data_IF_626116245057
#
_entry.id   IF_626116245057
#
_cell.length_a   1.000
_cell.length_b   1.000
_cell.length_c   1.000
_cell.angle_alpha   90.00
_cell.angle_beta   90.00
_cell.angle_gamma   90.00
#
_symmetry.space_group_name_H-M   'P 1'
#
loop_
_entity.id
_entity.type
_entity.pdbx_description
1 polymer ?
#
# COMPACT_ATOMS: atom_id res chain seq x y z
N UNK A 1 1.68 0.54 21.10
CA UNK A 1 0.64 0.25 20.30
C UNK A 1 -0.94 -0.11 21.47
N UNK A 2 -0.55 -1.12 21.84
CA UNK A 2 -1.41 -1.79 22.91
C UNK A 2 -1.64 -0.47 24.10
N UNK A 3 -0.72 -0.25 24.46
CA UNK A 3 -0.61 1.01 25.92
C UNK A 3 -1.21 1.99 25.36
N UNK A 4 -1.29 2.72 24.30
CA UNK A 4 -1.61 4.08 24.07
C UNK A 4 -3.24 3.91 23.38
N UNK A 5 -3.76 3.29 22.70
CA UNK A 5 -4.77 2.82 22.22
C UNK A 5 -6.32 3.05 23.10
N UNK A 6 -6.08 2.94 24.44
CA UNK A 6 -7.03 3.20 24.96
C UNK A 6 -7.30 4.80 25.65
N UNK A 7 -6.05 5.58 25.65
CA UNK A 7 -6.22 7.38 25.72
C UNK A 7 -6.53 7.68 24.71
N UNK A 8 -5.99 7.15 23.60
CA UNK A 8 -6.83 7.69 22.12
C UNK A 8 -8.21 7.38 21.77
N UNK A 9 -8.67 6.55 22.19
CA UNK A 9 -10.05 6.00 22.26
C UNK A 9 -10.98 6.98 23.21
N UNK A 10 -10.70 7.62 24.60
CA UNK A 10 -10.80 8.24 25.54
C UNK A 10 -10.94 9.87 24.42
N UNK A 11 -10.12 10.37 24.01
CA UNK A 11 -9.95 11.39 22.95
C UNK A 11 -11.01 11.21 22.27
N UNK A 12 -11.14 10.49 21.41
CA UNK A 12 -12.09 10.36 20.46
C UNK A 12 -13.41 10.55 20.92
N UNK A 13 -13.36 9.34 21.96
CA UNK A 13 -15.30 9.96 22.94
C UNK A 13 -15.19 11.17 23.27
N UNK A 14 -14.52 11.74 23.98
CA UNK A 14 -14.40 13.15 24.48
C UNK A 14 -14.66 14.25 23.45
N UNK A 15 -14.14 14.01 22.19
CA UNK A 15 -14.98 14.67 21.00
C UNK A 15 -16.07 14.68 20.92
N UNK A 16 -16.39 13.10 20.87
CA UNK A 16 -18.13 12.63 20.50
C UNK A 16 -18.56 12.80 18.81
N UNK A 17 -18.01 13.33 18.39
CA UNK A 17 -18.38 13.84 16.38
C UNK A 17 -17.50 12.80 15.37
N UNK A 18 -17.93 11.70 15.16
CA UNK A 18 -17.05 11.46 14.36
C UNK A 18 -17.39 12.06 12.79
N UNK A 19 -18.01 13.30 12.11
CA UNK A 19 -17.46 14.23 11.44
C UNK A 19 -17.01 15.33 11.77
N UNK A 20 -16.26 15.19 12.96
CA UNK A 20 -14.92 16.15 13.48
C UNK A 20 -13.48 15.70 12.96
N UNK A 21 -13.17 14.95 11.88
CA UNK A 21 -12.11 14.25 11.49
C UNK A 21 -10.99 15.15 11.45
N UNK A 22 -11.19 15.70 11.14
CA UNK A 22 -9.94 17.09 10.83
C UNK A 22 -9.04 17.58 12.62
N UNK A 23 -10.40 17.58 13.79
CA UNK A 23 -10.04 18.09 15.08
C UNK A 23 -9.58 16.24 15.50
N UNK A 24 -10.44 15.55 15.45
CA UNK A 24 -10.19 14.22 15.71
C UNK A 24 -8.15 13.97 15.19
N UNK A 25 -7.78 14.04 13.84
CA UNK A 25 -6.68 14.03 13.66
C UNK A 25 -5.72 14.66 14.44
N UNK A 26 -5.55 16.06 14.28
CA UNK A 26 -4.90 16.63 15.00
C UNK A 26 -5.03 16.30 16.58
N UNK A 27 -5.81 16.14 17.47
CA UNK A 27 -5.67 15.60 18.67
C UNK A 27 -4.97 14.26 18.85
N UNK A 28 -5.09 13.53 18.31
CA UNK A 28 -4.41 12.00 17.87
C UNK A 28 -3.12 12.24 17.50
N UNK A 29 -2.56 12.95 16.50
CA UNK A 29 -1.61 13.96 15.98
C UNK A 29 -0.64 13.72 17.03
N UNK A 30 -0.69 15.06 17.89
CA UNK A 30 -0.51 15.48 19.36
C UNK A 30 -0.24 14.91 20.08
N UNK A 31 -1.01 13.91 20.12
CA UNK A 31 -1.12 13.32 22.00
C UNK A 31 -0.05 11.47 21.32
N UNK A 32 0.04 11.06 19.96
CA UNK A 32 1.09 10.08 19.83
C UNK A 32 1.94 10.04 18.42
N UNK A 33 2.54 11.44 18.47
CA UNK A 33 3.09 11.50 16.92
C UNK A 33 4.10 10.57 16.38
N UNK A 34 4.53 9.43 17.05
CA UNK A 34 5.34 8.61 16.97
C UNK A 34 4.63 7.37 16.64
N UNK A 35 3.17 7.07 16.83
CA UNK A 35 2.22 5.56 16.79
C UNK A 35 1.26 5.86 15.77
N UNK A 36 1.92 5.87 14.40
CA UNK A 36 1.20 5.97 12.96
C UNK A 36 -0.04 4.88 12.91
N UNK A 37 0.59 3.57 13.54
CA UNK A 37 -0.40 2.63 13.38
C UNK A 37 -1.90 2.75 14.29
N UNK A 38 -1.20 3.24 15.43
CA UNK A 38 -2.93 3.18 16.11
C UNK A 38 -3.70 4.95 16.05
N UNK A 39 -2.74 5.56 15.13
CA UNK A 39 -3.71 6.77 15.08
C UNK A 39 -4.86 6.23 13.40
N UNK A 40 -4.00 5.50 13.09
CA UNK A 40 -4.58 4.49 11.23
C UNK A 40 -6.09 3.86 11.64
N UNK A 41 -5.32 2.93 12.95
CA UNK A 41 -6.83 2.39 13.88
C UNK A 41 -8.32 3.31 14.07
N UNK A 42 -8.05 4.40 14.79
CA UNK A 42 -8.89 5.11 15.08
C UNK A 42 -9.50 5.99 13.94
N UNK A 43 -8.18 6.53 13.19
CA UNK A 43 -8.63 7.15 12.14
C UNK A 43 -9.80 6.54 10.55
N UNK A 44 -9.38 4.98 10.73
CA UNK A 44 -10.08 3.78 10.23
C UNK A 44 -11.78 4.08 10.60
N UNK A 45 -11.89 4.06 12.24
CA UNK A 45 -12.79 3.51 13.00
C UNK A 45 -13.52 5.07 12.94
N UNK A 46 -12.95 5.90 13.04
CA UNK A 46 -14.06 7.23 12.96
C UNK A 46 -14.51 7.72 11.28
N UNK A 47 -13.51 6.99 10.35
CA UNK A 47 -14.22 7.34 9.46
C UNK A 47 -15.52 6.28 8.67
N UNK A 48 -15.46 5.17 9.13
CA UNK A 48 -15.92 4.17 9.24
C UNK A 48 -17.94 4.45 9.42
N UNK A 49 -17.55 4.84 11.22
CA UNK A 49 -18.85 4.99 11.70
C UNK A 49 -19.31 6.84 10.97
N UNK A 50 -18.83 7.58 10.58
CA UNK A 50 -19.37 9.05 10.09
C UNK A 50 -19.95 8.27 9.16
N UNK A 51 -18.97 7.62 7.59
CA UNK A 51 -20.13 6.81 7.00
C UNK A 51 -21.38 6.46 7.00
N UNK A 52 -21.21 5.22 8.07
CA UNK A 52 -22.45 4.20 8.19
C UNK A 52 -23.69 5.08 8.86
N UNK A 53 -23.52 6.28 9.73
CA UNK A 53 -23.94 7.23 10.00
C UNK A 53 -25.07 8.01 8.94
N UNK A 54 -24.23 8.09 7.94
CA UNK A 54 -25.17 8.20 6.65
C UNK A 54 -25.61 7.40 5.98
N UNK A 55 -25.26 6.01 6.31
CA UNK A 55 -26.05 5.22 5.24
C UNK A 55 -24.94 5.22 3.93
N UNK A 56 -24.17 5.42 3.55
CA UNK A 56 -23.14 6.05 2.83
C UNK A 56 -21.88 4.72 2.69
N UNK A 57 -21.26 4.31 1.65
CA UNK A 57 -19.90 3.94 2.00
C UNK A 57 -18.48 4.90 1.21
N UNK A 58 -17.79 4.98 1.82
CA UNK A 58 -16.33 6.13 2.48
C UNK A 58 -16.29 6.38 0.69
N UNK A 59 -15.84 5.86 0.04
CA UNK A 59 -15.67 6.43 -1.28
C UNK A 59 -16.80 7.58 -1.83
N UNK A 60 -18.36 7.24 -2.18
CA UNK A 60 -19.43 7.97 -2.22
C UNK A 60 -19.68 9.52 -1.36
N UNK A 61 -18.91 8.78 0.25
CA UNK A 61 -18.93 10.34 0.47
C UNK A 61 -17.77 11.55 -0.05
N UNK A 62 -16.96 10.67 -0.44
CA UNK A 62 -15.53 11.40 -1.26
C UNK A 62 -16.07 11.51 -2.63
N UNK A 63 -17.42 11.42 -3.05
CA UNK A 63 -16.72 11.43 -4.56
C UNK A 63 -16.15 11.10 -5.62
N UNK A 64 -15.91 9.51 -5.19
CA UNK A 64 -15.00 8.94 -6.18
C UNK A 64 -15.68 7.74 -6.83
N UNK A 65 -14.97 7.27 -7.82
CA UNK A 65 -15.86 6.40 -8.79
C UNK A 65 -15.50 5.36 -8.39
N UNK A 66 -16.03 4.01 -7.99
CA UNK A 66 -15.77 2.62 -7.76
C UNK A 66 -15.27 1.86 -8.26
N UNK A 67 -15.69 2.40 -10.10
CA UNK A 67 -15.24 1.55 -11.24
C UNK A 67 -13.55 1.84 -11.66
N UNK A 68 -13.01 3.20 -11.21
CA UNK A 68 -11.95 3.56 -11.16
C UNK A 68 -10.42 2.66 -10.75
N UNK A 69 -11.03 1.92 -9.80
CA UNK A 69 -9.88 0.85 -9.07
C UNK A 69 -9.10 -0.03 -9.73
N UNK A 70 -7.65 0.36 -9.77
CA UNK A 70 -7.03 -0.69 -10.02
C UNK A 70 -6.59 -2.28 -9.63
N UNK A 71 -6.26 -2.95 -10.77
CA UNK A 71 -6.41 -4.17 -9.64
C UNK A 71 -5.00 -4.61 -9.28
N UNK A 72 -4.85 -4.92 -8.16
CA UNK A 72 -4.12 -5.02 -6.58
C UNK A 72 -3.28 -5.91 -7.28
N UNK A 73 -1.67 -6.04 -6.58
CA UNK A 73 -1.17 -7.26 -7.16
C UNK A 73 -1.22 -8.58 -6.25
N UNK A 74 -0.09 -9.09 -6.12
CA UNK A 74 -0.11 -10.55 -5.14
C UNK A 74 1.20 -10.59 -4.78
N UNK A 75 2.04 -10.64 -3.35
CA UNK A 75 3.48 -10.28 -3.11
C UNK A 75 3.91 -11.55 -3.01
N UNK A 76 4.90 -12.07 -4.00
CA UNK A 76 6.15 -13.19 -3.77
C UNK A 76 6.68 -12.55 -2.96
N UNK A 77 6.68 -13.38 -1.37
CA UNK A 77 7.88 -12.85 -0.08
C UNK A 77 9.00 -13.94 -0.45
N UNK A 78 10.32 -13.69 -0.13
CA UNK A 78 11.19 -14.17 -0.55
C UNK A 78 11.12 -15.63 0.35
N UNK A 79 11.75 -16.55 -0.58
CA UNK A 79 11.94 -17.55 -0.14
C UNK A 79 12.67 -18.43 -1.31
N UNK A 80 13.24 -19.63 -0.95
CA UNK A 80 13.77 -20.20 -2.31
C UNK A 80 12.98 -20.40 -3.74
N UNK A 81 13.97 -20.32 -4.83
CA UNK A 81 13.30 -20.23 -5.91
C UNK A 81 12.19 -20.74 -6.59
N UNK A 82 12.59 -22.41 -6.16
CA UNK A 82 11.40 -23.25 -6.54
C UNK A 82 9.92 -22.80 -5.71
N UNK A 83 10.05 -22.25 -4.23
CA UNK A 83 8.39 -21.70 -3.19
C UNK A 83 8.01 -20.53 -4.40
N UNK A 84 9.23 -19.80 -4.41
CA UNK A 84 8.63 -18.43 -5.20
C UNK A 84 7.82 -18.66 -6.43
N UNK A 85 8.08 -19.52 -7.50
CA UNK A 85 7.49 -20.22 -8.50
C UNK A 85 6.31 -20.88 -8.30
N UNK A 86 5.87 -21.70 -7.39
CA UNK A 86 5.12 -22.12 -6.98
C UNK A 86 4.14 -21.10 -6.35
N UNK A 87 4.68 -19.97 -5.45
CA UNK A 87 3.13 -19.01 -5.01
C UNK A 87 3.07 -18.76 -6.50
N UNK A 88 3.69 -17.94 -7.23
CA UNK A 88 3.22 -17.52 -8.13
C UNK A 88 2.67 -17.78 -9.53
N UNK A 89 2.90 -18.77 -9.48
CA UNK A 89 2.23 -19.70 -10.29
C UNK A 89 0.56 -20.11 -9.76
N UNK A 90 0.86 -20.39 -8.30
CA UNK A 90 -0.80 -20.27 -7.93
C UNK A 90 -1.55 -19.04 -7.96
N UNK A 91 -0.78 -17.73 -7.64
CA UNK A 91 -1.60 -16.46 -7.74
C UNK A 91 -1.55 -16.12 -9.31
N UNK A 92 -0.96 -16.29 -10.09
CA UNK A 92 -1.35 -15.99 -11.99
C UNK A 92 -2.78 -16.97 -12.00
N UNK A 93 -3.23 -18.26 -11.58
CA UNK A 93 -3.61 -19.05 -11.63
C UNK A 93 -5.10 -18.91 -11.22
N UNK A 94 -5.25 -17.93 -9.77
CA UNK A 94 -6.21 -17.07 -9.12
C UNK A 94 -6.24 -16.27 -9.37
N UNK A 95 -6.01 -15.61 -10.99
CA UNK A 95 -6.17 -14.33 -11.34
C UNK A 95 -5.63 -13.00 -11.14
N UNK A 96 -4.22 -13.17 -10.52
CA UNK A 96 -3.63 -12.56 -10.02
C UNK A 96 -2.93 -11.70 -11.53
N UNK A 97 -3.19 -10.79 -12.18
CA UNK A 97 -2.17 -10.52 -13.35
C UNK A 97 -0.94 -9.75 -13.41
N UNK A 98 -0.85 -9.53 -11.76
CA UNK A 98 0.35 -8.43 -11.41
C UNK A 98 1.08 -9.25 -10.19
N UNK A 99 2.48 -9.08 -10.24
CA UNK A 99 3.31 -9.79 -8.69
C UNK A 99 3.93 -9.10 -8.24
N UNK A 100 4.12 -8.67 -7.35
CA UNK A 100 5.19 -8.07 -6.67
C UNK A 100 6.21 -9.17 -6.24
N UNK A 101 7.47 -8.63 -6.67
CA UNK A 101 8.67 -9.68 -6.16
C UNK A 101 9.51 -9.22 -4.96
N UNK A 102 9.52 -10.00 -4.15
CA UNK A 102 10.27 -9.04 -2.72
C UNK A 102 12.31 -10.18 -3.42
N UNK A 103 13.11 -8.84 -3.59
CA UNK A 103 14.45 -9.16 -3.57
C UNK A 103 15.37 -8.42 -2.27
N UNK A 104 16.51 -8.27 -2.79
CA UNK A 104 17.24 -7.66 -0.94
C UNK A 104 18.70 -8.68 -0.97
N UNK A 105 18.37 -9.96 -1.44
CA UNK A 105 19.84 -11.06 -1.40
C UNK A 105 20.53 -11.32 -2.53
N UNK A 106 21.35 -12.48 -1.89
CA UNK A 106 22.26 -12.63 -2.79
C UNK A 106 21.99 -13.75 -4.06
N UNK A 107 20.81 -14.40 -4.03
CA UNK A 107 20.23 -15.29 -4.93
C UNK A 107 18.91 -14.33 -5.85
N UNK A 108 19.17 -12.74 -5.75
CA UNK A 108 17.54 -12.40 -6.12
C UNK A 108 17.62 -12.74 -7.97
N UNK A 109 18.28 -12.95 -8.96
CA UNK A 109 18.05 -13.30 -10.28
C UNK A 109 17.89 -14.46 -10.03
N UNK A 110 18.40 -15.59 -9.40
CA UNK A 110 17.46 -16.81 -9.43
C UNK A 110 16.22 -16.97 -9.22
N UNK A 111 15.78 -16.18 -8.07
CA UNK A 111 14.18 -16.08 -8.01
C UNK A 111 13.40 -15.30 -8.35
N UNK A 112 14.24 -14.21 -9.37
CA UNK A 112 13.33 -13.56 -10.22
C UNK A 112 13.24 -14.51 -11.55
N UNK A 113 14.14 -15.08 -12.05
CA UNK A 113 13.85 -16.22 -13.23
C UNK A 113 12.72 -16.77 -12.80
N UNK A 114 13.18 -17.99 -11.62
CA UNK A 114 11.67 -18.73 -11.08
C UNK A 114 10.25 -17.80 -11.28
N UNK A 115 10.29 -17.07 -10.68
CA UNK A 115 9.18 -16.42 -10.66
C UNK A 115 8.91 -16.12 -12.13
N UNK A 116 9.72 -15.72 -12.88
CA UNK A 116 9.04 -15.36 -14.21
C UNK A 116 8.94 -16.59 -15.33
N UNK A 117 9.45 -17.60 -14.83
CA UNK A 117 9.46 -18.77 -15.61
C UNK A 117 8.26 -19.57 -15.24
N UNK A 118 7.65 -19.33 -13.82
CA UNK A 118 6.26 -20.02 -13.45
C UNK A 118 5.25 -18.99 -14.32
N UNK A 119 5.48 -17.97 -14.27
CA UNK A 119 4.21 -16.70 -14.50
C UNK A 119 4.47 -15.90 -15.70
N UNK A 120 4.78 -16.45 -16.97
CA UNK A 120 5.31 -15.66 -18.21
C UNK A 120 4.42 -14.50 -18.27
N UNK A 121 3.29 -14.77 -18.41
CA UNK A 121 2.61 -13.27 -18.67
C UNK A 121 1.97 -12.33 -17.80
N UNK A 122 2.30 -12.72 -16.16
CA UNK A 122 2.08 -11.70 -15.41
C UNK A 122 3.06 -10.77 -15.48
N UNK A 123 2.51 -9.21 -15.42
CA UNK A 123 3.39 -7.69 -14.77
C UNK A 123 4.25 -8.17 -13.68
N UNK A 124 5.27 -8.05 -13.43
CA UNK A 124 6.13 -8.12 -12.36
C UNK A 124 6.88 -6.77 -12.09
N UNK A 125 6.65 -6.38 -10.56
CA UNK A 125 7.22 -5.66 -9.98
C UNK A 125 8.04 -5.78 -8.54
N UNK A 126 8.89 -5.30 -8.53
CA UNK A 126 10.26 -6.02 -7.66
C UNK A 126 10.29 -4.63 -6.57
N UNK A 127 10.32 -5.26 -5.29
CA UNK A 127 10.44 -4.48 -3.93
C UNK A 127 11.80 -5.29 -3.50
N UNK A 128 12.72 -4.22 -3.38
CA UNK A 128 13.95 -4.33 -2.69
C UNK A 128 13.89 -3.70 -1.25
N UNK A 129 12.98 -3.20 -0.52
CA UNK A 129 13.07 -2.27 0.41
C UNK A 129 14.21 -2.49 1.18
N UNK A 130 14.47 -1.48 0.85
CA UNK A 130 16.10 -0.61 0.85
C UNK A 130 17.21 -1.31 0.94
N UNK A 131 17.58 -2.48 0.62
CA UNK A 131 18.46 -3.74 0.56
C UNK A 131 19.53 -3.27 0.04
N UNK A 132 19.65 -2.38 -1.05
CA UNK A 132 20.85 -1.84 -2.11
C UNK A 132 21.39 -0.56 -2.04
N UNK A 133 22.45 -0.62 -2.18
CA UNK A 133 23.15 0.54 -2.27
C UNK A 133 22.99 1.12 -3.77
N UNK A 134 23.10 2.38 -3.92
CA UNK A 134 22.61 2.87 -5.14
C UNK A 134 23.79 2.32 -6.02
N UNK A 135 25.24 1.83 -5.97
CA UNK A 135 25.79 1.26 -7.24
C UNK A 135 25.07 -0.20 -7.42
N UNK A 136 24.68 -0.90 -6.34
CA UNK A 136 23.91 -2.36 -6.62
C UNK A 136 23.10 -2.54 -7.63
N UNK A 137 22.20 -0.98 -6.97
CA UNK A 137 20.86 -1.29 -8.07
C UNK A 137 20.87 -0.84 -9.15
N UNK A 138 21.80 0.28 -9.24
CA UNK A 138 22.00 0.59 -10.63
C UNK A 138 22.82 -0.74 -11.70
N UNK A 139 23.76 -1.09 -11.31
CA UNK A 139 24.01 -2.38 -11.32
C UNK A 139 23.01 -4.02 -11.99
N UNK A 140 21.95 -3.64 -11.19
CA UNK A 140 21.04 -4.55 -11.44
C UNK A 140 20.07 -4.15 -12.51
N UNK A 141 19.75 -2.75 -12.63
CA UNK A 141 18.69 -2.04 -13.60
C UNK A 141 18.70 -3.06 -14.70
N UNK A 142 20.24 -3.20 -15.54
CA UNK A 142 19.36 -3.80 -16.91
C UNK A 142 19.37 -5.25 -16.79
N UNK A 143 19.41 -5.93 -16.07
CA UNK A 143 19.01 -7.78 -16.08
C UNK A 143 17.08 -7.52 -15.21
N UNK A 144 16.92 -6.27 -14.70
CA UNK A 144 15.47 -6.38 -14.22
C UNK A 144 15.18 -5.52 -15.38
N UNK A 145 15.31 -4.97 -16.10
CA UNK A 145 14.94 -4.98 -17.17
C UNK A 145 14.57 -5.71 -18.46
N UNK A 146 15.45 -6.87 -18.94
CA UNK A 146 15.75 -8.43 -19.37
C UNK A 146 14.92 -8.72 -19.03
N UNK A 147 14.50 -9.08 -18.06
CA UNK A 147 13.19 -9.92 -17.19
C UNK A 147 11.71 -9.05 -17.44
N UNK A 148 11.87 -8.17 -17.88
CA UNK A 148 10.52 -7.13 -17.88
C UNK A 148 9.95 -6.74 -16.38
N UNK A 149 10.90 -6.44 -15.69
CA UNK A 149 10.34 -5.60 -14.63
C UNK A 149 9.74 -4.36 -14.95
N UNK A 150 8.24 -3.82 -14.31
CA UNK A 150 8.05 -3.22 -15.04
C UNK A 150 7.63 -1.60 -13.70
N UNK A 151 8.39 -2.10 -12.75
CA UNK A 151 8.62 -1.13 -11.43
C UNK A 151 9.60 -2.20 -10.34
N UNK A 152 10.19 -0.77 -9.53
CA UNK A 152 11.24 -1.00 -8.83
C UNK A 152 10.92 -0.42 -7.77
N UNK A 153 10.65 -0.78 -6.83
CA UNK A 153 10.47 0.06 -5.61
C UNK A 153 11.30 -0.45 -4.51
N UNK A 154 11.58 1.04 -3.88
CA UNK A 154 12.99 1.23 -2.56
C UNK A 154 14.18 0.57 -2.96
N UNK A 155 14.41 0.76 -3.82
CA UNK A 155 16.35 -0.25 -4.21
C UNK A 155 16.94 0.41 -3.15
N UNK A 156 16.72 1.69 -2.49
CA UNK A 156 18.14 2.14 -1.80
C UNK A 156 17.34 2.38 -0.03
N UNK A 157 18.31 2.90 1.06
CA UNK A 157 17.89 3.44 1.76
C UNK A 157 17.42 4.70 2.44
N UNK A 158 16.25 4.62 3.09
CA UNK A 158 14.95 5.49 2.79
C UNK A 158 15.50 7.11 3.19
N UNK A 159 17.31 7.36 3.11
CA UNK A 159 17.31 8.57 3.90
C UNK A 159 18.33 9.11 2.69
N UNK A 160 18.67 8.05 1.82
CA UNK A 160 19.91 8.12 0.69
C UNK A 160 18.83 8.74 -0.45
N UNK A 161 18.32 10.28 -0.83
CA UNK A 161 17.73 10.31 -1.82
C UNK A 161 18.63 10.65 -3.07
N UNK A 162 19.57 10.85 -2.54
CA UNK A 162 20.33 11.22 -3.86
C UNK A 162 21.00 10.02 -4.30
N UNK A 163 21.15 8.71 -3.80
CA UNK A 163 21.32 7.20 -4.21
C UNK A 163 20.02 7.04 -5.32
N UNK A 164 18.71 7.40 -4.20
CA UNK A 164 17.23 7.21 -5.19
C UNK A 164 17.20 7.67 -6.52
N UNK A 165 17.70 8.91 -6.45
CA UNK A 165 18.10 9.53 -7.92
C UNK A 165 18.41 9.06 -8.60
N UNK A 166 19.71 8.96 -8.43
CA UNK A 166 20.82 8.07 -9.26
C UNK A 166 20.57 6.79 -10.00
N UNK A 167 19.47 6.26 -9.20
CA UNK A 167 18.74 4.89 -9.78
C UNK A 167 18.37 5.19 -10.48
N UNK A 168 17.44 6.15 -10.52
CA UNK A 168 16.07 6.35 -11.45
C UNK A 168 16.86 7.35 -12.22
N UNK A 169 17.67 8.10 -12.38
CA UNK A 169 18.45 8.79 -13.71
C UNK A 169 18.89 7.48 -14.32
N UNK A 170 19.38 6.18 -13.96
CA UNK A 170 20.05 5.52 -14.40
C UNK A 170 19.14 3.97 -15.59
N UNK A 171 17.92 4.01 -15.61
CA UNK A 171 17.44 3.23 -15.60
C UNK A 171 16.02 3.79 -16.40
N UNK A 172 14.81 3.00 -17.61
CA UNK A 172 13.54 3.36 -17.69
C UNK A 172 12.67 2.33 -16.92
N UNK A 173 12.78 2.15 -16.12
CA UNK A 173 11.83 1.20 -14.80
C UNK A 173 11.97 2.30 -14.11
N UNK A 174 9.79 2.51 -14.04
CA UNK A 174 9.63 3.70 -13.08
C UNK A 174 10.26 3.17 -11.51
N UNK A 175 10.61 3.69 -10.56
CA UNK A 175 10.92 4.08 -9.53
C UNK A 175 10.04 4.12 -8.62
N UNK A 176 9.70 3.39 -7.28
CA UNK A 176 8.50 4.15 -6.59
C UNK A 176 9.58 4.06 -5.20
N UNK A 177 9.34 5.19 -4.42
CA UNK A 177 9.71 5.25 -3.16
C UNK A 177 8.39 4.98 -1.92
N UNK A 178 8.71 4.32 -1.08
CA UNK A 178 7.86 3.36 -0.15
C UNK A 178 8.72 4.07 1.33
N UNK A 179 9.69 3.53 1.82
CA UNK A 179 10.01 4.28 3.39
C UNK A 179 10.51 5.28 3.41
N UNK A 180 10.81 6.04 1.65
CA UNK A 180 11.29 7.34 1.79
C UNK A 180 10.78 8.61 1.50
N UNK A 181 9.42 7.96 1.57
CA UNK A 181 8.02 9.02 1.44
C UNK A 181 6.92 8.66 2.31
N UNK A 182 6.35 9.03 3.43
CA UNK A 182 5.82 9.14 4.60
C UNK A 182 4.70 9.37 4.68
N UNK A 183 4.67 10.62 4.48
CA UNK A 183 4.29 12.17 5.07
C UNK A 183 3.73 13.00 3.39
N UNK A 184 2.82 13.84 3.22
CA UNK A 184 2.95 14.99 2.63
C UNK A 184 3.92 15.39 2.88
N UNK A 185 4.34 15.55 3.46
CA UNK A 185 5.78 16.74 3.62
C UNK A 185 7.12 15.86 3.08
N UNK A 186 7.37 14.98 3.11
CA UNK A 186 8.28 14.63 2.51
C UNK A 186 8.26 14.45 0.84
N UNK A 187 7.06 14.46 -0.10
CA UNK A 187 6.63 14.42 -1.41
C UNK A 187 7.53 15.16 -1.86
N UNK A 188 7.96 16.56 -1.59
CA UNK A 188 8.97 17.70 -2.19
C UNK A 188 9.97 17.28 -2.15
N UNK A 189 10.80 16.03 -1.29
CA UNK A 189 11.94 15.77 -1.03
C UNK A 189 12.43 14.84 -2.26
N UNK A 190 11.32 13.97 -2.19
CA UNK A 190 11.52 12.96 -3.51
C UNK A 190 10.91 13.06 -4.57
N UNK A 191 10.55 14.05 -5.05
CA UNK A 191 9.83 14.65 -6.14
C UNK A 191 10.63 14.43 -7.40
N UNK A 192 12.05 14.83 -7.43
CA UNK A 192 13.07 14.93 -8.30
C UNK A 192 13.57 13.69 -7.91
N UNK A 193 13.44 12.42 -7.34
CA UNK A 193 14.57 11.63 -7.15
C UNK A 193 13.50 9.93 -7.59
N UNK A 194 12.35 10.03 -7.86
CA UNK A 194 11.36 8.96 -8.40
C UNK A 194 10.26 8.94 -9.23
N UNK A 195 9.86 8.48 -9.61
CA UNK A 195 8.78 8.35 -10.29
C UNK A 195 7.26 8.04 -9.59
N UNK A 196 8.02 7.76 -8.62
CA UNK A 196 5.98 6.99 -8.37
C UNK A 196 6.36 7.04 -6.13
N UNK A 197 5.13 7.57 -5.34
CA UNK A 197 5.11 7.41 -4.07
C UNK A 197 4.63 6.58 -3.98
N UNK A 198 4.93 5.38 -2.81
CA UNK A 198 3.69 4.54 -2.06
C UNK A 198 3.08 4.72 -1.13
N UNK A 199 1.82 5.29 -0.90
CA UNK A 199 1.11 6.06 0.18
C UNK A 199 0.71 4.56 1.22
N UNK A 200 1.10 4.18 2.21
CA UNK A 200 -0.06 3.43 2.99
C UNK A 200 -0.20 3.78 4.19
N UNK A 201 -1.80 3.24 5.10
CA UNK A 201 -2.42 4.21 5.52
C UNK A 201 -1.54 3.90 7.07
N UNK A 202 -1.29 2.48 7.32
CA UNK A 202 -0.23 2.21 8.85
C UNK A 202 1.33 3.07 8.35
N UNK A 203 1.88 3.74 7.73
CA UNK A 203 3.09 4.56 7.38
C UNK A 203 2.28 6.20 7.91
N UNK A 204 1.75 6.50 6.99
CA UNK A 204 0.48 8.30 7.21
C UNK A 204 0.26 7.92 8.19
N UNK A 205 -0.47 6.87 8.98
CA UNK A 205 -1.54 7.41 10.49
C UNK A 205 -3.19 7.90 10.54
N UNK A 206 -3.38 7.37 9.12
CA UNK A 206 -5.07 6.92 8.62
C UNK A 206 -5.08 7.40 7.14
N UNK A 207 -6.61 7.78 6.80
CA UNK A 207 -7.51 8.15 5.45
C UNK A 207 -6.80 9.59 5.34
N UNK A 208 -7.18 10.50 5.86
CA UNK A 208 -6.93 11.80 5.94
C UNK A 208 -5.70 12.40 5.47
N UNK A 209 -4.29 11.66 6.59
CA UNK A 209 -2.84 11.71 6.09
C UNK A 209 -3.04 11.10 4.55
N UNK A 210 -3.19 9.86 4.19
CA UNK A 210 -3.30 9.57 3.10
C UNK A 210 -3.63 9.90 1.71
N UNK A 211 -4.72 10.59 1.57
CA UNK A 211 -5.44 11.09 0.80
C UNK A 211 -4.35 12.94 0.31
N UNK A 212 -3.88 13.32 1.59
CA UNK A 212 -3.03 14.42 1.78
C UNK A 212 -1.67 14.01 0.95
N UNK A 213 -1.34 13.09 1.43
CA UNK A 213 0.09 12.51 0.71
C UNK A 213 0.06 12.33 -1.00
N UNK A 214 -1.41 11.42 -1.46
CA UNK A 214 -2.11 11.31 -2.88
C UNK A 214 -1.92 13.10 -3.52
N UNK A 215 -2.64 13.60 -2.83
CA UNK A 215 -3.12 15.32 -3.49
C UNK A 215 -1.20 15.40 -3.78
N UNK A 216 -0.54 15.72 -2.60
CA UNK A 216 0.59 16.33 -2.67
C UNK A 216 1.35 15.46 -4.22
N UNK A 217 1.59 14.26 -4.43
CA UNK A 217 2.02 13.51 -5.59
C UNK A 217 1.44 14.09 -6.55
N UNK A 218 0.29 14.00 -6.58
CA UNK A 218 -0.57 14.66 -7.93
C UNK A 218 0.18 16.25 -8.43
N UNK A 219 0.30 17.07 -7.35
CA UNK A 219 0.63 18.53 -7.47
C UNK A 219 2.03 18.58 -7.75
N UNK A 220 2.79 17.45 -8.05
CA UNK A 220 4.42 17.17 -7.73
C UNK A 220 4.41 16.63 -9.00
N UNK A 221 3.14 16.13 -9.96
CA UNK A 221 3.52 15.43 -11.16
C UNK A 221 3.83 13.64 -10.92
N UNK A 222 3.66 13.33 -9.71
CA UNK A 222 4.36 11.89 -9.09
C UNK A 222 2.91 10.74 -9.60
N UNK A 223 3.05 9.76 -10.30
CA UNK A 223 2.42 8.38 -10.41
C UNK A 223 2.12 8.39 -8.49
N UNK A 224 1.44 7.43 -8.16
CA UNK A 224 0.78 7.23 -7.02
C UNK A 224 0.69 5.58 -7.12
N UNK A 225 0.94 5.45 -5.58
CA UNK A 225 0.80 3.53 -5.17
C UNK A 225 0.12 3.90 -3.57
N UNK A 226 -0.78 3.00 -3.87
CA UNK A 226 -1.71 2.33 -2.54
C UNK A 226 -1.35 1.55 -1.80
N UNK A 227 -0.43 1.08 -1.08
CA UNK A 227 0.13 0.08 -0.61
C UNK A 227 -0.24 -0.53 0.87
N UNK A 228 0.10 -1.77 1.28
CA UNK A 228 -0.02 -2.29 2.64
C UNK A 228 1.26 -2.63 3.22
N UNK A 229 0.82 -3.18 4.97
CA UNK A 229 1.49 -4.24 5.51
C UNK A 229 0.75 -5.69 4.93
N UNK A 230 1.10 -6.35 5.88
CA UNK A 230 0.07 -7.54 6.38
C UNK A 230 -0.51 -7.31 7.21
N UNK A 231 -1.97 -6.67 6.89
CA UNK A 231 -3.05 -6.47 7.48
C UNK A 231 -4.56 -7.14 7.73
N UNK A 232 -5.05 -6.83 8.00
CA UNK A 232 -6.34 -7.59 8.51
C UNK A 232 -7.59 -6.85 7.52
N UNK A 233 -8.27 -7.29 6.97
CA UNK A 233 -9.70 -6.89 6.11
C UNK A 233 -10.19 -5.61 7.02
N UNK A 234 -10.05 -5.25 8.13
CA UNK A 234 -10.38 -4.21 8.90
C UNK A 234 -9.75 -2.73 8.35
N UNK A 235 -8.23 -2.65 7.58
CA UNK A 235 -7.44 -2.00 7.32
C UNK A 235 -7.46 -1.99 5.80
N UNK A 236 -7.35 -3.37 5.05
CA UNK A 236 -7.37 -3.57 3.75
C UNK A 236 -8.30 -2.86 3.30
N UNK A 237 -9.60 -3.70 3.91
CA UNK A 237 -11.12 -2.75 2.83
C UNK A 237 -11.05 -0.94 2.79
N UNK A 238 -10.69 -0.58 3.99
CA UNK A 238 -9.98 0.88 4.19
C UNK A 238 -9.55 1.99 3.23
N UNK A 239 -8.34 0.76 2.99
CA UNK A 239 -7.31 1.38 2.13
C UNK A 239 -8.23 1.79 0.78
N UNK A 240 -9.12 0.23 0.27
CA UNK A 240 -9.90 0.02 -0.85
C UNK A 240 -10.61 1.29 -1.52
N UNK A 241 -11.25 2.08 -0.49
CA UNK A 241 -11.23 3.72 -0.89
C UNK A 241 -10.94 4.81 -1.34
N UNK A 242 -9.85 4.37 -1.33
CA UNK A 242 -8.79 5.45 -1.99
C UNK A 242 -7.99 4.82 -3.02
N UNK A 243 -8.21 3.65 -3.46
CA UNK A 243 -8.04 3.34 -4.47
C UNK A 243 -8.26 4.06 -5.86
N UNK A 244 -9.41 4.46 -6.47
CA UNK A 244 -9.82 5.21 -7.11
C UNK A 244 -8.58 6.40 -7.30
N UNK A 245 -7.85 6.58 -6.57
CA UNK A 245 -6.93 8.22 -6.02
C UNK A 245 -5.29 7.22 -7.22
N UNK A 246 -5.57 6.38 -6.98
CA UNK A 246 -4.29 6.04 -7.08
C UNK A 246 -4.09 5.50 -8.61
N UNK A 247 -2.52 5.45 -9.32
CA UNK A 247 -2.40 4.39 -10.54
C UNK A 247 -1.81 2.94 -10.63
N UNK A 248 -1.30 2.79 -9.27
CA UNK A 248 -1.12 1.28 -8.92
C UNK A 248 -1.97 0.69 -7.13
N UNK A 249 -2.18 -0.03 -7.31
CA UNK A 249 -3.06 -0.93 -6.22
C UNK A 249 -1.56 -2.25 -5.32
N UNK A 250 -1.65 -2.42 -4.12
CA UNK A 250 -1.04 -3.73 -3.53
C UNK A 250 -1.29 -3.39 -2.23
N UNK A 251 -2.88 -4.09 -1.98
CA UNK A 251 -3.81 -4.37 -1.03
C UNK A 251 -3.61 -5.60 -1.02
N UNK A 252 -2.66 -6.63 -0.87
CA UNK A 252 -2.64 -7.95 -0.82
C UNK A 252 -2.94 -8.58 0.36
N UNK A 253 -2.03 -7.65 1.82
CA UNK A 253 -1.96 -8.04 3.05
C UNK A 253 -2.82 -8.50 3.59
N UNK A 254 -4.35 -8.91 3.60
CA UNK A 254 -4.91 -9.74 4.54
C UNK A 254 -5.21 -11.22 3.63
N UNK A 255 -4.75 -11.34 2.39
CA UNK A 255 -4.57 -12.81 1.51
C UNK A 255 -3.54 -13.14 2.04
N UNK A 256 -2.04 -12.66 2.63
CA UNK A 256 -0.80 -13.20 2.99
C UNK A 256 -1.19 -14.08 4.95
N UNK A 257 -2.77 -13.05 5.54
CA UNK A 257 -2.75 -13.95 6.82
C UNK A 257 -3.08 -15.25 6.77
N UNK A 258 -2.92 -16.30 7.94
CA UNK A 258 -3.34 -17.61 8.03
C UNK A 258 -5.16 -17.88 8.10
N UNK A 259 -5.44 -16.28 8.91
CA UNK A 259 -6.82 -16.25 9.36
C UNK A 259 -6.74 -14.88 9.66
N UNK A 260 -8.26 -14.40 9.03
CA UNK A 260 -8.61 -12.89 9.12
C UNK A 260 -10.05 -13.07 10.12
N UNK A 261 -10.00 -12.04 10.89
CA UNK A 261 -11.03 -12.21 11.75
C UNK A 261 -12.47 -11.09 10.97
N UNK A 262 -12.29 -10.76 9.83
CA UNK A 262 -12.50 -9.27 9.16
C UNK A 262 -12.59 -9.98 7.75
N UNK A 263 -14.44 -9.74 7.34
CA UNK A 263 -14.42 -9.82 5.46
C UNK A 263 -14.41 -8.47 5.49
N UNK A 264 -13.67 -8.47 4.58
CA UNK A 264 -13.76 -7.11 3.75
C UNK A 264 -13.99 -6.59 2.47
N UNK A 265 -13.39 -5.73 1.59
CA UNK A 265 -14.33 -5.53 0.26
C UNK A 265 -14.06 -6.56 -0.81
N UNK A 266 -15.69 -7.50 -1.22
CA UNK A 266 -15.32 -8.43 -2.28
C UNK A 266 -14.22 -7.91 -3.50
N UNK A 267 -13.49 -9.41 -3.14
CA UNK A 267 -11.83 -9.30 -4.47
C UNK A 267 -12.22 -10.38 -5.00
N UNK A 268 -12.41 -10.67 -6.40
CA UNK A 268 -12.50 -11.15 -7.78
C UNK A 268 -11.42 -11.39 -8.44
N UNK A 269 -10.36 -12.41 -8.05
CA UNK A 269 -9.24 -12.44 -8.65
C UNK A 269 -8.14 -11.14 -7.80
N UNK A 270 -7.70 -10.40 -8.86
CA UNK A 270 -6.76 -8.89 -8.47
C UNK A 270 -8.04 -7.52 -8.49
N UNK A 271 -9.01 -7.86 -8.98
CA UNK A 271 -10.27 -6.32 -8.59
C UNK A 271 -10.88 -6.43 -7.70
N UNK A 272 -11.05 -5.41 -6.68
CA UNK A 272 -11.75 -5.23 -5.83
C UNK A 272 -13.43 -4.96 -6.28
N UNK A 273 -13.97 -5.22 -5.55
CA UNK A 273 -15.70 -4.56 -6.01
C UNK A 273 -15.96 -3.43 -5.22
N UNK A 274 -15.84 -2.64 -5.34
CA UNK A 274 -16.02 -1.42 -4.76
C UNK A 274 -17.36 -0.89 -4.70
N UNK A 275 -17.97 -1.09 -5.67
CA UNK A 275 -19.24 -0.73 -5.64
C UNK A 275 -20.38 -1.71 -4.74
N UNK A 276 -20.13 -2.90 -4.39
CA UNK A 276 -21.06 -3.75 -3.76
C UNK A 276 -20.53 -3.33 -1.99
N UNK A 277 -19.88 -2.50 -1.37
CA UNK A 277 -20.07 -1.74 -0.34
C UNK A 277 -21.38 -1.09 -0.19
N UNK A 278 -21.77 -1.06 0.73
CA UNK A 278 -23.27 -0.47 0.74
C UNK A 278 -23.13 0.89 1.88
N UNK A 279 -22.32 0.58 2.96
CA UNK A 279 -21.67 1.80 3.50
C UNK A 279 -20.54 1.93 4.50
N UNK A 280 -19.89 2.73 4.95
CA UNK A 280 -18.86 2.79 5.27
C UNK A 280 -17.46 2.21 5.02
N UNK A 281 -16.64 1.24 5.80
CA UNK A 281 -15.40 0.91 5.22
C UNK A 281 -16.00 -0.23 4.73
N UNK A 282 -16.99 -0.81 4.55
CA UNK A 282 -17.22 -2.48 4.15
C UNK A 282 -16.84 -3.68 4.89
N UNK A 283 -15.99 -2.97 5.93
CA UNK A 283 -15.38 -4.62 7.04
C UNK A 283 -16.48 -4.68 7.47
N UNK A 284 -16.64 -6.20 8.08
CA UNK A 284 -17.45 -6.90 8.82
C UNK A 284 -16.64 -7.72 9.59
N UNK A 285 -16.76 -7.80 11.15
CA UNK A 285 -16.24 -9.29 11.40
C UNK A 285 -16.47 -10.62 10.67
N UNK A 286 -16.09 -11.55 10.63
CA UNK A 286 -16.20 -12.87 10.07
C UNK A 286 -16.84 -13.36 11.07
N UNK A 287 -17.90 -13.88 10.84
CA UNK A 287 -18.91 -14.96 11.69
C UNK A 287 -18.26 -16.31 11.65
N UNK A 288 -18.06 -16.79 12.75
CA UNK A 288 -17.25 -18.02 13.18
C UNK A 288 -17.60 -18.49 12.03
N UNK A 289 -16.51 -19.35 10.59
CA UNK A 289 -16.85 -20.21 10.20
C UNK A 289 -16.77 -21.87 10.72
#
# INVERSE_FOLDING_TARGET
>A
MAETLPSLCETVARIGDPHAQQHIERELGEQAPNQPAARMALSIAVHDLAARSLDLPLYRQWGLDPDAVPPTTYTVGIDSPERMAEKARKAAGNGFGHLKVKLGTDDDRARLDAVRDAAPDAEVRVDANAAWTAGEAIDKTAWLADAGVTMLEQPVEADDIDGLRRVTDATDIPVAADESCVTASDVPRVADACDIVNAKLVKCGGLRPATRLLNAADAHGLDSMLGCMVESNASIAAAVHLAPLVDYVDLDGALLLASDPYAGVPLDGAVFDLAAVSAGTGARRARDA
#
